data_IF_566653749583
#
_entry.id   IF_566653749583
#
_cell.length_a   1.000
_cell.length_b   1.000
_cell.length_c   1.000
_cell.angle_alpha   90.00
_cell.angle_beta   90.00
_cell.angle_gamma   90.00
#
_symmetry.space_group_name_H-M   'P 1'
#
loop_
_entity.id
_entity.type
_entity.pdbx_description
1 polymer ?
#
# COMPACT_ATOMS: atom_id res chain seq x y z
N UNK A 1 -18.65 -33.62 15.88
CA UNK A 1 -18.50 -32.69 14.63
C UNK A 1 -18.11 -31.24 15.58
N UNK A 2 -16.64 -31.11 15.42
CA UNK A 2 -15.99 -30.11 15.97
C UNK A 2 -16.29 -28.82 15.61
N UNK A 3 -17.49 -27.66 16.75
CA UNK A 3 -18.37 -26.68 16.43
C UNK A 3 -17.22 -25.88 15.94
N UNK A 4 -16.65 -25.43 15.29
CA UNK A 4 -16.05 -24.27 14.32
C UNK A 4 -16.44 -22.80 15.14
N UNK A 5 -15.40 -22.57 16.01
CA UNK A 5 -15.74 -20.71 16.35
C UNK A 5 -16.84 -20.02 15.56
N UNK A 6 -17.73 -19.56 16.01
CA UNK A 6 -18.20 -18.67 15.53
C UNK A 6 -18.03 -17.72 14.65
N UNK A 7 -16.81 -17.50 15.02
CA UNK A 7 -16.70 -15.45 15.32
C UNK A 7 -15.57 -15.77 14.02
N UNK A 8 -15.19 -17.44 13.34
CA UNK A 8 -14.05 -17.28 12.78
C UNK A 8 -14.40 -17.83 10.61
N UNK A 9 -15.78 -17.66 11.07
CA UNK A 9 -16.58 -17.65 9.41
C UNK A 9 -16.66 -16.58 9.23
N UNK A 10 -17.68 -15.85 9.66
CA UNK A 10 -17.63 -14.10 8.69
C UNK A 10 -15.84 -13.40 8.58
N UNK A 11 -14.67 -13.68 9.18
CA UNK A 11 -13.57 -13.27 8.87
C UNK A 11 -13.21 -13.81 8.33
N UNK A 12 -13.01 -15.12 7.79
CA UNK A 12 -12.49 -15.65 6.33
C UNK A 12 -13.62 -15.56 5.07
N UNK A 13 -14.78 -16.08 5.57
CA UNK A 13 -15.94 -16.06 4.20
C UNK A 13 -15.93 -14.59 3.57
N UNK A 14 -15.70 -13.54 4.18
CA UNK A 14 -15.68 -12.15 3.85
C UNK A 14 -14.46 -11.61 3.49
N UNK A 15 -13.58 -12.67 3.33
CA UNK A 15 -12.17 -12.07 3.27
C UNK A 15 -12.17 -11.48 2.11
N UNK A 16 -11.42 -10.91 1.49
CA UNK A 16 -10.61 -10.46 0.00
C UNK A 16 -9.53 -10.91 -0.85
N UNK A 17 -8.54 -11.17 -1.37
CA UNK A 17 -7.69 -11.36 -1.90
C UNK A 17 -7.40 -11.02 -3.30
N UNK A 18 -6.73 -10.04 -3.45
CA UNK A 18 -5.82 -9.49 -5.10
C UNK A 18 -4.99 -9.30 -4.99
N UNK A 19 -4.31 -9.94 -6.44
CA UNK A 19 -3.20 -9.47 -6.45
C UNK A 19 -2.73 -8.87 -7.83
N UNK A 20 -2.38 -7.49 -7.92
CA UNK A 20 -2.20 -6.72 -9.19
C UNK A 20 -0.70 -6.95 -9.69
N UNK A 21 -0.64 -7.42 -10.91
CA UNK A 21 0.78 -7.30 -11.85
C UNK A 21 0.96 -6.37 -12.48
N UNK A 22 1.77 -5.21 -12.11
CA UNK A 22 2.18 -4.31 -12.98
C UNK A 22 3.66 -4.68 -13.65
N UNK A 23 3.62 -4.30 -15.07
CA UNK A 23 4.33 -3.60 -15.61
C UNK A 23 4.61 -2.52 -16.03
N UNK A 24 5.89 -1.62 -15.96
CA UNK A 24 5.46 -0.81 -15.61
C UNK A 24 7.43 0.29 -16.29
N UNK A 25 6.99 1.04 -16.91
CA UNK A 25 7.89 1.97 -18.23
C UNK A 25 8.03 2.89 -17.68
N UNK A 26 9.14 3.45 -17.56
CA UNK A 26 9.47 5.35 -17.20
C UNK A 26 10.67 5.88 -17.70
N UNK A 27 10.11 7.29 -18.24
CA UNK A 27 11.28 7.38 -19.03
C UNK A 27 11.42 9.50 -18.97
N UNK A 28 11.98 9.63 -18.54
CA UNK A 28 12.08 11.29 -18.46
C UNK A 28 13.30 11.77 -18.78
N UNK A 29 13.31 12.25 -20.49
CA UNK A 29 14.27 12.76 -20.86
C UNK A 29 14.00 14.25 -20.87
N UNK A 30 15.50 14.89 -20.77
CA UNK A 30 15.79 16.54 -20.21
C UNK A 30 16.83 16.82 -21.37
N UNK A 31 16.17 18.07 -22.14
CA UNK A 31 16.71 18.51 -23.84
C UNK A 31 17.91 18.99 -23.26
N UNK A 32 18.69 20.01 -24.61
CA UNK A 32 20.03 19.89 -25.11
C UNK A 32 20.65 20.71 -23.82
N UNK A 33 19.94 21.06 -22.85
CA UNK A 33 20.97 22.20 -21.76
C UNK A 33 20.47 21.24 -20.37
N UNK A 34 20.14 20.60 -20.04
CA UNK A 34 20.40 19.72 -18.75
C UNK A 34 21.83 19.75 -18.09
N UNK A 35 21.62 19.57 -16.95
CA UNK A 35 23.13 19.38 -16.36
C UNK A 35 22.91 17.64 -15.86
N UNK A 36 21.56 17.18 -15.95
CA UNK A 36 21.50 15.98 -15.58
C UNK A 36 20.92 14.82 -16.81
N UNK A 37 21.68 13.82 -16.77
CA UNK A 37 20.87 12.45 -17.83
C UNK A 37 19.61 12.59 -17.91
N UNK A 38 18.75 11.63 -18.54
CA UNK A 38 17.38 10.99 -18.09
C UNK A 38 17.62 10.07 -17.33
N UNK A 39 16.01 10.30 -16.62
CA UNK A 39 15.70 9.32 -15.49
C UNK A 39 14.28 8.34 -16.20
N UNK A 40 15.32 6.64 -16.13
CA UNK A 40 14.73 5.72 -16.72
C UNK A 40 14.83 4.35 -16.44
N UNK A 41 13.35 3.75 -16.63
CA UNK A 41 13.34 2.36 -16.19
C UNK A 41 12.67 1.61 -16.42
N UNK A 42 13.08 0.53 -16.80
CA UNK A 42 11.95 -0.79 -16.86
C UNK A 42 11.74 -1.52 -15.83
N UNK A 43 10.12 -1.80 -15.21
CA UNK A 43 10.24 -2.80 -13.64
C UNK A 43 9.26 -3.40 -13.75
N UNK A 44 9.04 -4.37 -13.37
CA UNK A 44 8.01 -4.90 -13.01
C UNK A 44 7.26 -5.32 -11.39
N UNK A 45 6.37 -5.25 -11.08
CA UNK A 45 5.47 -4.86 -9.48
C UNK A 45 4.41 -6.14 -9.53
N UNK A 46 4.55 -6.62 -8.13
CA UNK A 46 3.45 -6.83 -7.39
C UNK A 46 2.48 -6.91 -6.12
N UNK A 47 1.70 -6.71 -6.37
CA UNK A 47 1.06 -5.42 -4.93
C UNK A 47 -0.24 -6.41 -4.94
N UNK A 48 -0.02 -7.44 -3.40
CA UNK A 48 -0.68 -8.49 -3.00
C UNK A 48 -1.59 -7.76 -1.95
N UNK A 49 -3.12 -7.64 -2.04
CA UNK A 49 -4.02 -6.95 -0.69
C UNK A 49 -4.80 -8.50 -0.56
N UNK A 50 -4.51 -8.70 1.00
CA UNK A 50 -5.53 -9.78 1.73
C UNK A 50 -6.39 -8.95 2.53
N UNK A 51 -7.12 -8.96 2.86
CA UNK A 51 -8.28 -8.12 3.64
C UNK A 51 -9.01 -8.85 4.07
N UNK A 52 -8.82 -9.69 5.50
CA UNK A 52 -9.96 -10.33 5.98
C UNK A 52 -11.75 -9.71 5.92
N UNK A 53 -12.81 -10.23 6.30
CA UNK A 53 -13.83 -9.82 6.89
C UNK A 53 -13.42 -9.31 8.54
N UNK A 54 -14.89 -9.03 9.23
CA UNK A 54 -14.75 -9.04 10.52
C UNK A 54 -15.52 -9.84 10.83
N UNK A 55 -15.03 -10.50 12.21
CA UNK A 55 -15.80 -11.23 13.02
C UNK A 55 -17.19 -10.85 13.35
N UNK A 56 -17.99 -12.00 13.89
CA UNK A 56 -19.40 -11.51 14.55
C UNK A 56 -19.52 -10.61 15.53
N UNK A 57 -20.32 -10.39 16.41
CA UNK A 57 -20.63 -9.36 17.39
C UNK A 57 -20.35 -8.22 17.31
N UNK A 58 -20.72 -6.98 18.09
CA UNK A 58 -21.09 -5.64 18.76
C UNK A 58 -20.20 -4.75 17.28
N UNK A 59 -18.95 -5.31 18.45
CA UNK A 59 -17.46 -4.72 17.39
C UNK A 59 -16.86 -5.98 16.65
N UNK A 60 -16.56 -6.00 15.34
CA UNK A 60 -15.81 -6.64 14.57
C UNK A 60 -14.30 -6.53 14.88
N UNK A 61 -14.04 -7.48 14.20
CA UNK A 61 -12.26 -7.34 14.57
C UNK A 61 -11.95 -8.06 13.25
N UNK A 62 -10.96 -6.95 12.61
CA UNK A 62 -10.34 -7.71 11.22
C UNK A 62 -9.00 -7.69 11.25
N UNK A 63 -8.13 -8.04 9.89
CA UNK A 63 -6.70 -7.96 9.83
C UNK A 63 -6.41 -7.63 8.01
N UNK A 64 -5.90 -6.94 7.67
CA UNK A 64 -5.60 -6.45 6.59
C UNK A 64 -4.15 -6.65 6.11
N UNK A 65 -3.47 -7.36 5.07
CA UNK A 65 -2.33 -7.31 4.73
C UNK A 65 -1.95 -6.64 3.16
N UNK A 66 -0.58 -6.00 3.04
CA UNK A 66 -0.26 -5.95 1.91
C UNK A 66 0.96 -6.21 1.91
N UNK A 67 1.43 -7.21 0.99
CA UNK A 67 2.56 -7.44 0.69
C UNK A 67 3.21 -6.80 -0.94
N UNK A 68 4.54 -6.50 -1.26
CA UNK A 68 4.75 -5.69 -2.40
C UNK A 68 5.86 -6.40 -2.97
N UNK A 69 6.34 -6.58 -3.97
CA UNK A 69 7.44 -6.35 -4.81
C UNK A 69 7.92 -6.35 -5.85
N UNK A 70 8.89 -5.21 -6.08
CA UNK A 70 9.40 -4.73 -7.44
C UNK A 70 10.47 -5.34 -8.15
N UNK A 71 10.95 -5.86 -9.13
CA UNK A 71 11.68 -6.17 -10.26
C UNK A 71 12.39 -5.55 -11.36
N UNK A 72 13.76 -5.22 -11.16
CA UNK A 72 14.74 -4.29 -12.53
C UNK A 72 14.08 -5.18 -13.34
N UNK A 73 13.70 -4.58 -14.51
CA UNK A 73 13.91 -5.09 -15.88
C UNK A 73 15.11 -4.99 -16.69
N UNK A 74 15.23 -3.96 -16.51
CA UNK A 74 16.09 -2.54 -17.09
C UNK A 74 16.27 -1.20 -16.47
N UNK A 75 17.46 -1.10 -16.09
CA UNK A 75 18.05 0.35 -15.60
C UNK A 75 19.13 0.32 -15.04
N UNK A 76 19.93 1.14 -15.42
CA UNK A 76 21.30 1.20 -15.49
C UNK A 76 21.48 2.55 -14.45
N UNK A 77 22.65 2.84 -13.78
CA UNK A 77 23.08 3.16 -12.62
C UNK A 77 23.36 5.08 -13.14
N UNK A 78 23.55 5.23 -14.53
CA UNK A 78 23.49 6.60 -14.61
C UNK A 78 21.77 7.16 -15.23
N UNK A 79 21.13 5.98 -15.15
CA UNK A 79 19.71 6.60 -15.60
C UNK A 79 18.62 6.37 -14.23
N UNK A 80 19.19 6.07 -13.50
CA UNK A 80 18.36 6.16 -11.94
C UNK A 80 17.66 6.87 -11.27
N UNK A 81 16.76 6.53 -10.30
CA UNK A 81 15.99 7.73 -9.55
C UNK A 81 14.32 7.95 -9.96
N UNK A 82 14.02 7.16 -10.70
CA UNK A 82 12.66 7.69 -11.49
C UNK A 82 11.45 7.40 -9.97
N UNK A 83 11.65 6.62 -9.24
CA UNK A 83 11.12 6.52 -8.47
C UNK A 83 10.60 5.25 -8.04
N UNK A 84 10.78 4.49 -9.17
CA UNK A 84 9.71 2.84 -9.05
C UNK A 84 10.97 1.86 -8.51
N UNK A 85 12.38 1.83 -8.43
CA UNK A 85 13.73 1.34 -7.66
C UNK A 85 14.23 1.97 -6.83
N UNK A 86 14.27 1.48 -5.84
CA UNK A 86 15.62 2.01 -4.41
C UNK A 86 16.52 1.92 -5.10
N UNK A 87 18.14 2.41 -4.72
CA UNK A 87 19.22 2.69 -5.09
C UNK A 87 20.16 2.86 -3.78
N UNK A 88 21.89 1.56 -4.27
CA UNK A 88 22.36 1.47 -3.42
C UNK A 88 22.99 3.28 -3.27
N UNK A 89 23.42 3.72 -1.48
CA UNK A 89 23.64 4.76 -1.19
C UNK A 89 25.01 4.83 -1.46
N UNK A 90 26.07 3.97 -1.79
CA UNK A 90 27.31 4.04 -2.43
C UNK A 90 27.62 3.89 -3.89
N UNK A 91 26.97 2.98 -4.43
CA UNK A 91 27.36 2.41 -5.83
C UNK A 91 26.29 3.14 -6.77
N UNK A 92 25.03 3.82 -6.36
CA UNK A 92 24.00 4.26 -6.75
C UNK A 92 22.99 3.17 -7.47
N UNK A 93 23.29 2.37 -7.91
CA UNK A 93 23.32 1.13 -8.60
C UNK A 93 21.40 1.27 -7.99
N UNK A 94 20.62 0.79 -9.25
CA UNK A 94 19.25 0.31 -8.93
C UNK A 94 18.89 -0.86 -8.19
N UNK A 95 18.52 -1.42 -7.26
CA UNK A 95 18.32 -2.32 -6.82
C UNK A 95 17.79 -3.78 -7.31
N UNK A 96 18.18 -4.56 -7.85
CA UNK A 96 17.69 -6.02 -8.82
C UNK A 96 16.23 -6.39 -8.16
N UNK A 97 15.77 -5.88 -7.22
CA UNK A 97 14.69 -6.27 -6.59
C UNK A 97 14.48 -5.64 -5.06
N UNK A 98 13.55 -5.62 -4.56
CA UNK A 98 12.74 -5.29 -3.51
C UNK A 98 11.63 -5.24 -2.93
N UNK A 99 10.80 -5.19 -1.67
CA UNK A 99 10.31 -5.55 -1.45
C UNK A 99 9.39 -5.17 0.08
N UNK A 100 8.13 -4.90 0.87
CA UNK A 100 7.53 -4.22 1.69
C UNK A 100 6.60 -5.64 2.04
N UNK A 101 6.38 -5.79 3.38
CA UNK A 101 4.98 -6.27 3.81
C UNK A 101 4.82 -5.68 5.25
N UNK A 102 3.37 -5.19 4.61
CA UNK A 102 2.32 -4.35 5.99
C UNK A 102 1.62 -5.33 6.33
N UNK A 103 1.31 -5.00 7.74
CA UNK A 103 -0.14 -5.12 8.50
C UNK A 103 -0.68 -4.50 8.90
N UNK A 104 -2.07 -4.48 9.23
CA UNK A 104 -3.12 -2.98 9.88
C UNK A 104 -4.35 -4.18 10.57
N UNK A 105 -4.10 -3.97 11.88
CA UNK A 105 -5.34 -4.34 12.37
C UNK A 105 -6.81 -3.32 12.19
N UNK A 106 -7.84 -4.20 12.11
CA UNK A 106 -8.75 -2.92 12.23
C UNK A 106 -9.99 -3.63 13.37
N UNK A 107 -11.06 -2.60 13.32
CA UNK A 107 -11.85 -2.82 14.30
C UNK A 107 -13.01 -2.05 13.87
N UNK A 108 -14.35 -2.18 13.84
CA UNK A 108 -15.65 -1.74 13.74
C UNK A 108 -16.76 -1.50 14.03
N UNK A 109 -17.74 -0.77 15.11
CA UNK A 109 -18.92 -0.63 15.25
C UNK A 109 -19.42 0.14 14.70
N UNK A 110 -20.78 -0.15 14.35
CA UNK A 110 -21.83 0.58 13.46
C UNK A 110 -21.31 1.01 12.02
N UNK A 111 -20.83 2.21 11.85
CA UNK A 111 -20.82 2.52 10.63
C UNK A 111 -19.15 3.68 10.84
N UNK A 112 -18.39 3.44 12.19
CA UNK A 112 -17.24 3.72 12.93
C UNK A 112 -16.17 2.53 12.61
N UNK A 113 -15.05 2.39 12.41
CA UNK A 113 -13.94 1.93 11.78
C UNK A 113 -12.34 2.61 12.44
N UNK A 114 -11.73 2.11 13.45
CA UNK A 114 -10.39 2.32 13.59
C UNK A 114 -9.47 0.99 12.87
N UNK A 115 -8.73 1.46 12.50
CA UNK A 115 -7.07 1.06 12.19
C UNK A 115 -5.99 1.55 12.62
N UNK A 116 -5.21 0.51 12.78
CA UNK A 116 -3.79 0.61 13.68
C UNK A 116 -2.86 -0.31 12.10
N UNK A 117 -1.78 0.00 12.31
CA UNK A 117 -0.95 -0.29 11.19
C UNK A 117 -0.86 0.51 10.02
N UNK A 118 -0.14 -0.20 9.09
CA UNK A 118 0.18 -0.05 7.32
C UNK A 118 -1.30 0.69 6.90
N UNK A 119 -1.03 2.24 6.72
CA UNK A 119 -2.33 3.05 6.38
C UNK A 119 -1.64 3.72 4.62
N UNK A 120 -3.30 4.39 4.12
CA UNK A 120 -2.55 4.62 2.72
C UNK A 120 -3.87 5.82 2.75
N UNK A 121 -3.61 7.14 3.44
CA UNK A 121 -4.45 8.11 3.40
C UNK A 121 -4.85 9.10 1.87
N UNK A 122 -6.01 9.27 1.75
CA UNK A 122 -5.91 9.80 0.39
C UNK A 122 -7.40 10.92 0.74
N UNK A 123 -6.63 11.74 0.67
CA UNK A 123 -7.87 13.54 1.47
C UNK A 123 -6.99 14.37 0.50
N UNK A 124 -8.11 15.56 0.62
CA UNK A 124 -7.42 16.65 0.51
C UNK A 124 -6.27 17.16 0.95
N UNK A 125 -5.35 16.84 1.84
CA UNK A 125 -4.55 17.31 2.68
C UNK A 125 -2.87 15.98 2.59
N UNK A 126 -3.58 15.04 2.82
CA UNK A 126 -2.49 13.87 2.51
C UNK A 126 -2.61 12.81 1.40
N UNK A 127 -1.78 12.32 0.71
CA UNK A 127 -2.15 11.30 -0.09
C UNK A 127 -1.05 10.12 -0.11
N UNK A 128 -0.94 9.24 -0.08
CA UNK A 128 -0.40 8.04 -0.11
C UNK A 128 0.00 7.54 -1.40
N UNK A 129 1.13 8.06 -2.33
CA UNK A 129 1.49 8.52 -3.47
C UNK A 129 1.54 6.78 -4.38
N UNK A 130 -0.06 6.81 -5.31
CA UNK A 130 0.71 5.85 -6.20
C UNK A 130 1.21 6.27 -7.48
N UNK A 131 1.73 7.16 -7.27
CA UNK A 131 2.31 7.72 -8.89
C UNK A 131 3.37 6.43 -9.45
N UNK A 132 4.23 6.12 -8.66
CA UNK A 132 4.95 4.61 -9.24
C UNK A 132 4.69 3.13 -8.96
N UNK A 133 5.30 1.87 -9.46
CA UNK A 133 5.46 1.26 -9.48
C UNK A 133 5.13 0.16 -8.04
N UNK A 134 4.92 0.88 -7.25
CA UNK A 134 4.66 0.14 -5.79
C UNK A 134 3.89 1.73 -4.94
N UNK A 135 2.51 1.18 -4.20
CA UNK A 135 2.01 2.31 -3.44
C UNK A 135 3.34 2.73 -2.41
N UNK A 136 2.92 4.11 -1.72
CA UNK A 136 3.72 4.56 -0.81
C UNK A 136 2.93 4.21 0.46
N UNK A 137 2.94 3.84 1.35
CA UNK A 137 2.55 3.66 2.67
C UNK A 137 2.61 4.89 4.22
N UNK A 138 2.20 4.37 4.61
CA UNK A 138 2.40 5.55 6.07
C UNK A 138 2.06 3.99 7.59
N UNK A 139 2.99 4.33 8.12
CA UNK A 139 2.09 3.87 9.76
C UNK A 139 1.35 4.62 10.62
N UNK A 140 0.30 3.93 11.37
CA UNK A 140 -0.30 5.08 12.45
C UNK A 140 -1.33 4.66 12.27
N UNK A 141 -2.61 5.38 13.25
CA UNK A 141 -3.54 5.45 13.47
C UNK A 141 -5.02 6.15 12.84
N UNK A 142 -5.89 5.38 12.55
CA UNK A 142 -7.31 6.20 11.78
C UNK A 142 -7.87 5.72 12.47
N UNK A 143 -9.03 6.76 11.87
CA UNK A 143 -10.39 6.41 12.68
C UNK A 143 -11.28 7.29 11.56
N UNK A 144 -12.46 6.50 11.20
CA UNK A 144 -13.36 6.73 9.99
C UNK A 144 -14.81 6.81 10.12
N UNK A 145 -16.25 7.43 10.58
CA UNK A 145 -16.63 7.18 11.00
C UNK A 145 -18.11 8.48 9.68
N UNK A 146 -19.16 7.38 9.47
CA UNK A 146 -20.52 7.77 9.03
C UNK A 146 -21.33 7.95 9.67
N UNK A 147 -21.40 7.77 11.08
CA UNK A 147 -23.11 7.42 12.02
C UNK A 147 -23.43 8.79 11.72
N UNK A 148 -22.96 10.09 11.59
CA UNK A 148 -23.65 11.15 11.61
C UNK A 148 -24.11 11.38 10.19
N UNK A 149 -25.37 11.49 9.96
CA UNK A 149 -25.72 11.62 8.68
C UNK A 149 -25.48 12.72 7.63
N UNK A 150 -25.34 12.64 6.47
CA UNK A 150 -24.60 13.33 5.61
C UNK A 150 -23.28 13.45 5.84
N UNK A 151 -22.29 13.08 6.71
CA UNK A 151 -20.97 13.30 6.99
C UNK A 151 -19.83 12.21 7.10
N UNK A 152 -18.85 12.37 6.28
CA UNK A 152 -17.78 11.36 6.19
C UNK A 152 -16.53 11.51 6.80
N UNK A 153 -16.52 11.22 8.10
CA UNK A 153 -15.25 12.06 8.98
C UNK A 153 -14.00 11.33 9.04
N UNK A 154 -13.17 11.75 9.09
CA UNK A 154 -11.44 10.58 8.62
C UNK A 154 -10.59 11.85 10.10
N UNK A 155 -10.07 10.88 10.68
CA UNK A 155 -8.96 11.37 11.53
C UNK A 155 -7.95 10.80 11.48
N UNK A 156 -6.62 10.99 11.19
CA UNK A 156 -5.22 9.45 11.69
C UNK A 156 -4.33 10.63 12.48
N UNK A 157 -3.58 9.58 12.85
CA UNK A 157 -2.38 9.89 13.73
C UNK A 157 -1.23 9.37 12.81
N UNK A 158 -0.33 9.73 11.99
CA UNK A 158 0.92 8.87 11.62
C UNK A 158 2.55 9.52 11.90
N UNK A 159 2.72 8.36 11.95
CA UNK A 159 4.56 8.66 12.29
C UNK A 159 5.54 7.92 11.41
#
# INVERSE_FOLDING_TARGET
MLSGSVWAGSFIDNSSVELTTRNFYFDRDYQEQSAYPAAKDWTQGFILKANSGYTEGTIGFGLDVLATAGFKLDADAEHGGTGNLPRDTRTNEPADSYGEIGVTAKAKMSQTELRIGTLMPMNPVLVASPARLLPQTYRGISLTSKDIKDFDLQAAYLD
#
